data_IF_585595512158
#
_entry.id   IF_585595512158
#
_cell.length_a   1.000
_cell.length_b   1.000
_cell.length_c   1.000
_cell.angle_alpha   90.00
_cell.angle_beta   90.00
_cell.angle_gamma   90.00
#
_symmetry.space_group_name_H-M   'P 1'
#
loop_
_entity.id
_entity.type
_entity.pdbx_description
1 polymer ?
#
# COMPACT_ATOMS: atom_id res chain seq x y z
N UNK A 1 -19.46 -15.99 9.50
CA UNK A 1 -17.73 -16.17 9.46
C UNK A 1 -17.54 -15.78 7.46
N UNK A 2 -18.56 -16.08 6.02
CA UNK A 2 -18.59 -15.78 5.01
C UNK A 2 -18.84 -14.02 4.91
N UNK A 3 -19.98 -13.59 5.64
CA UNK A 3 -20.32 -12.04 5.75
C UNK A 3 -18.95 -11.04 6.30
N UNK A 4 -18.66 -11.91 7.53
CA UNK A 4 -17.37 -10.73 8.08
C UNK A 4 -16.31 -10.71 7.33
N UNK A 5 -15.85 -12.40 6.32
CA UNK A 5 -14.58 -12.35 5.81
C UNK A 5 -14.51 -11.22 4.46
N UNK A 6 -16.13 -10.80 3.65
CA UNK A 6 -16.37 -9.96 3.13
C UNK A 6 -16.49 -8.43 3.72
N UNK A 7 -16.70 -8.41 4.44
CA UNK A 7 -16.55 -7.02 5.09
C UNK A 7 -15.20 -6.49 5.24
N UNK A 8 -14.31 -7.48 5.82
CA UNK A 8 -13.07 -7.30 6.03
C UNK A 8 -12.08 -6.93 4.88
N UNK A 9 -12.49 -7.81 3.73
CA UNK A 9 -11.63 -7.83 2.65
C UNK A 9 -12.33 -6.04 1.95
N UNK A 10 -13.40 -6.07 2.14
CA UNK A 10 -14.42 -4.71 1.49
C UNK A 10 -13.32 -3.52 2.25
N UNK A 11 -13.13 -3.22 3.28
CA UNK A 11 -12.28 -2.19 4.31
C UNK A 11 -10.99 -2.94 4.23
N UNK A 12 -10.69 -3.62 3.86
CA UNK A 12 -9.24 -3.38 3.94
C UNK A 12 -8.54 -2.72 3.46
N UNK A 13 -7.59 -1.58 3.98
CA UNK A 13 -6.94 -0.14 3.69
C UNK A 13 -5.09 -0.92 3.58
N UNK A 14 -4.67 -0.38 2.67
CA UNK A 14 -3.06 -0.57 2.38
C UNK A 14 -2.52 0.65 3.27
N UNK A 15 -1.44 0.17 4.31
CA UNK A 15 -0.24 1.48 4.95
C UNK A 15 0.68 0.87 4.72
N UNK A 16 1.43 1.72 4.22
CA UNK A 16 2.65 1.71 3.90
C UNK A 16 4.29 1.54 5.65
N UNK A 17 4.06 0.90 6.13
CA UNK A 17 4.82 0.70 7.55
C UNK A 17 6.05 1.95 7.52
N UNK A 18 5.87 2.20 8.61
CA UNK A 18 6.90 2.99 8.94
C UNK A 18 7.38 4.55 8.15
N UNK A 19 6.56 4.87 7.73
CA UNK A 19 6.73 5.87 6.97
C UNK A 19 7.89 6.26 6.49
N UNK A 20 8.22 7.32 4.93
CA UNK A 20 9.50 7.68 4.93
C UNK A 20 9.64 9.11 4.72
N UNK A 21 10.80 9.81 4.22
CA UNK A 21 10.88 11.10 4.31
C UNK A 21 11.89 11.35 3.03
N UNK A 22 11.49 12.58 1.89
CA UNK A 22 11.94 13.08 1.09
C UNK A 22 13.39 12.36 0.82
N UNK A 23 14.10 12.77 1.94
CA UNK A 23 15.43 12.22 1.83
C UNK A 23 15.76 10.61 1.15
N UNK A 24 15.10 9.91 2.22
CA UNK A 24 14.75 8.45 2.02
C UNK A 24 14.67 8.07 0.64
N UNK A 25 13.55 9.03 -0.04
CA UNK A 25 13.13 8.16 -1.48
C UNK A 25 14.16 9.24 -2.57
N UNK A 26 15.10 10.26 -2.52
CA UNK A 26 15.86 10.52 -3.08
C UNK A 26 16.85 9.57 -3.13
N UNK A 27 17.30 9.17 -1.63
CA UNK A 27 18.15 7.81 -1.38
C UNK A 27 17.94 7.10 -2.26
N UNK A 28 16.90 6.06 -2.56
CA UNK A 28 16.01 5.30 -3.21
C UNK A 28 16.08 5.29 -4.96
N UNK A 29 15.85 6.43 -4.90
CA UNK A 29 15.84 6.92 -6.60
C UNK A 29 17.09 7.27 -7.55
N UNK A 30 18.02 7.82 -6.62
CA UNK A 30 19.63 8.25 -6.90
C UNK A 30 20.07 6.77 -7.51
N UNK A 31 19.93 6.04 -7.11
CA UNK A 31 20.63 4.46 -8.55
C UNK A 31 20.48 4.00 -9.64
N UNK A 32 19.52 4.69 -9.56
CA UNK A 32 18.58 3.89 -11.29
C UNK A 32 18.91 5.22 -12.09
N UNK A 33 18.68 6.45 -11.38
CA UNK A 33 18.99 7.98 -13.01
C UNK A 33 18.03 8.06 -13.68
N UNK A 34 16.84 7.31 -13.77
CA UNK A 34 15.74 7.09 -15.19
C UNK A 34 14.86 8.71 -15.21
N UNK A 35 14.85 8.27 -16.13
CA UNK A 35 13.68 9.97 -16.30
C UNK A 35 12.83 9.97 -15.92
N UNK A 36 12.30 8.89 -15.36
CA UNK A 36 10.92 8.13 -14.31
C UNK A 36 11.31 8.95 -13.17
N UNK A 37 12.36 8.65 -12.56
CA UNK A 37 12.82 8.73 -11.08
C UNK A 37 12.58 9.85 -10.72
N UNK A 38 13.42 10.51 -11.93
CA UNK A 38 13.47 12.56 -12.22
C UNK A 38 12.45 12.92 -12.01
N UNK A 39 10.99 12.52 -12.83
CA UNK A 39 9.98 13.28 -13.03
C UNK A 39 9.24 13.04 -11.38
N UNK A 40 9.59 11.51 -10.67
CA UNK A 40 8.56 11.59 -9.63
C UNK A 40 9.04 12.45 -8.59
N UNK A 41 10.62 12.37 -8.75
CA UNK A 41 11.20 13.66 -7.67
C UNK A 41 10.68 14.70 -7.37
N UNK A 42 11.00 15.63 -9.35
CA UNK A 42 10.52 16.72 -9.27
C UNK A 42 8.65 16.86 -8.79
N UNK A 43 7.84 15.63 -9.01
CA UNK A 43 6.60 16.17 -8.56
C UNK A 43 6.57 16.11 -6.72
N UNK A 44 7.44 14.83 -6.13
CA UNK A 44 7.24 14.98 -4.61
C UNK A 44 7.73 16.30 -4.28
N UNK A 45 8.71 17.31 -4.89
CA UNK A 45 9.17 18.35 -4.04
C UNK A 45 7.73 19.80 -4.80
N UNK A 46 7.18 19.38 -5.52
CA UNK A 46 6.33 20.06 -5.84
C UNK A 46 4.94 20.24 -4.30
N UNK A 47 4.90 18.92 -4.43
CA UNK A 47 3.53 18.00 -3.67
C UNK A 47 4.48 18.25 -2.11
N UNK A 48 5.58 19.23 -1.56
CA UNK A 48 5.97 19.29 -0.47
C UNK A 48 6.32 18.18 0.22
N UNK A 49 6.70 17.03 -0.23
CA UNK A 49 7.06 15.55 0.19
C UNK A 49 6.19 14.65 0.26
N UNK A 50 5.86 13.56 1.12
CA UNK A 50 5.57 12.26 0.31
C UNK A 50 3.99 12.14 0.70
N UNK A 51 3.51 12.39 1.53
CA UNK A 51 2.22 11.99 1.88
C UNK A 51 1.03 11.77 1.40
N UNK A 52 0.71 12.65 0.10
CA UNK A 52 -0.07 12.58 -1.54
C UNK A 52 0.52 11.12 -1.89
N UNK A 53 1.73 10.98 -2.26
CA UNK A 53 1.96 9.67 -2.95
C UNK A 53 1.55 8.84 -2.72
N UNK A 54 2.29 8.52 -0.76
CA UNK A 54 1.87 7.41 -0.14
C UNK A 54 0.33 6.70 -0.28
N UNK A 55 -1.04 7.87 0.48
CA UNK A 55 -2.16 7.79 -0.49
C UNK A 55 -2.35 7.41 -1.43
N UNK A 56 -1.82 8.03 -2.50
CA UNK A 56 -2.76 7.86 -3.87
C UNK A 56 -1.94 6.48 -3.95
N UNK A 57 -0.98 6.04 -3.94
CA UNK A 57 -0.71 4.60 -4.36
C UNK A 57 -1.26 3.60 -3.21
N UNK A 58 -1.81 3.75 -2.10
CA UNK A 58 -2.24 2.92 -0.89
C UNK A 58 -3.43 2.63 -1.94
N UNK A 59 -4.27 3.56 -1.96
CA UNK A 59 -5.45 4.16 -3.29
C UNK A 59 -5.44 3.10 -4.20
N UNK A 60 -4.72 3.82 -5.29
CA UNK A 60 -4.47 2.80 -6.91
C UNK A 60 -4.18 1.11 -5.84
N UNK A 61 -3.66 1.03 -5.07
CA UNK A 61 -3.37 -0.70 -5.04
C UNK A 61 -4.41 -1.45 -4.17
N UNK A 62 -5.33 -0.34 -3.69
CA UNK A 62 -6.72 -1.60 -2.83
C UNK A 62 -7.19 -2.56 -3.85
N UNK A 63 -7.07 -2.01 -5.25
CA UNK A 63 -8.13 -3.05 -6.06
C UNK A 63 -7.44 -4.05 -6.33
N UNK A 64 -6.06 -4.19 -5.67
CA UNK A 64 -5.26 -5.49 -6.11
C UNK A 64 -5.19 -6.21 -4.81
N UNK A 65 -5.48 -5.89 -3.69
CA UNK A 65 -5.95 -6.40 -2.77
C UNK A 65 -6.69 -7.98 -3.01
N UNK A 66 -7.55 -7.81 -3.67
CA UNK A 66 -8.53 -9.19 -3.92
C UNK A 66 -7.84 -9.89 -4.65
N UNK A 67 -6.42 -9.55 -5.33
CA UNK A 67 -6.16 -11.18 -6.08
C UNK A 67 -5.32 -11.70 -5.05
N UNK A 68 -4.97 -11.68 -3.97
CA UNK A 68 -4.60 -12.61 -2.99
C UNK A 68 -5.11 -12.84 -1.83
N UNK A 69 -5.92 -11.33 -1.43
CA UNK A 69 -6.42 -11.55 -0.10
C UNK A 69 -7.83 -11.48 -0.16
N UNK A 70 -8.98 -12.51 -0.76
CA UNK A 70 -10.15 -12.54 -0.75
C UNK A 70 -10.89 -13.41 0.23
N UNK A 71 -12.12 -13.74 0.42
CA UNK A 71 -12.76 -13.93 1.12
C UNK A 71 -12.33 -15.80 1.68
N UNK A 72 -12.05 -16.01 0.78
CA UNK A 72 -11.34 -17.72 1.08
C UNK A 72 -10.26 -17.48 2.01
N UNK A 73 -9.41 -16.91 1.53
CA UNK A 73 -7.94 -16.70 2.25
C UNK A 73 -8.61 -16.15 3.82
N UNK A 74 -9.25 -15.30 3.67
CA UNK A 74 -9.58 -14.38 5.40
C UNK A 74 -10.91 -15.22 6.12
N UNK A 75 -11.23 -16.31 5.54
CA UNK A 75 -12.05 -17.04 6.11
C UNK A 75 -11.23 -17.97 6.72
N UNK A 76 -9.68 -18.24 5.94
CA UNK A 76 -9.56 -19.38 6.30
C UNK A 76 -8.51 -18.51 7.63
N UNK A 77 -7.77 -17.36 7.78
CA UNK A 77 -7.56 -16.99 8.54
C UNK A 77 -8.15 -16.93 10.11
N UNK A 78 -9.78 -16.33 9.78
CA UNK A 78 -10.55 -15.94 11.06
C UNK A 78 -10.41 -17.82 11.65
N UNK A 79 -10.78 -19.48 10.76
CA UNK A 79 -10.84 -20.40 11.63
C UNK A 79 -9.42 -20.49 12.36
N UNK A 80 -8.20 -20.31 11.52
CA UNK A 80 -6.78 -20.55 12.29
C UNK A 80 -6.55 -19.47 13.90
N UNK A 81 -7.27 -18.30 14.01
CA UNK A 81 -7.32 -17.58 14.73
C UNK A 81 -8.11 -18.16 16.00
N UNK A 82 -9.21 -18.25 15.58
CA UNK A 82 -10.21 -19.19 16.29
C UNK A 82 -10.09 -20.70 16.75
N UNK A 83 -8.84 -21.15 17.02
CA UNK A 83 -8.27 -22.55 16.88
C UNK A 83 -6.98 -22.30 18.07
N UNK A 84 -6.57 -20.80 18.07
CA UNK A 84 -5.20 -20.69 18.41
C UNK A 84 -5.50 -20.22 20.29
#
# INVERSE_FOLDING_TARGET
>A
MNELARYLVENAIIDFKGGITIDQVRGFLRTEDSRESRALLSKLIDDDGVDALMLTIADCLKDFIRSGINEEVVRGQLASYSQA
#
